data_IF_896866711395
#
_entry.id   IF_896866711395
#
_cell.length_a   1.000
_cell.length_b   1.000
_cell.length_c   1.000
_cell.angle_alpha   90.00
_cell.angle_beta   90.00
_cell.angle_gamma   90.00
#
_symmetry.space_group_name_H-M   'P 1'
#
loop_
_entity.id
_entity.type
_entity.pdbx_description
1 polymer ?
#
# COMPACT_ATOMS: atom_id res chain seq x y z
N UNK A 1 -18.66 57.00 19.05
CA UNK A 1 -19.37 57.03 20.11
C UNK A 1 -19.05 54.87 20.85
N UNK A 2 -18.15 54.65 21.99
CA UNK A 2 -18.62 53.61 22.59
C UNK A 2 -18.26 52.47 21.93
N UNK A 3 -17.74 51.16 22.65
CA UNK A 3 -17.57 51.21 24.11
C UNK A 3 -16.73 49.79 24.66
N UNK A 4 -15.96 49.57 25.18
CA UNK A 4 -15.15 48.94 25.61
C UNK A 4 -15.52 47.35 26.40
N UNK A 5 -14.70 46.14 26.13
CA UNK A 5 -14.06 45.20 27.23
C UNK A 5 -15.61 43.57 27.55
N UNK A 6 -15.35 42.76 27.33
CA UNK A 6 -14.55 42.06 28.64
C UNK A 6 -14.13 40.81 28.44
N UNK A 7 -12.92 40.25 29.50
CA UNK A 7 -12.19 38.74 29.32
C UNK A 7 -13.67 38.14 30.35
N UNK A 8 -13.39 36.96 30.00
CA UNK A 8 -13.73 35.88 30.83
C UNK A 8 -12.50 34.43 30.11
N UNK A 9 -12.98 33.95 31.26
CA UNK A 9 -11.71 32.96 31.93
C UNK A 9 -11.84 31.70 31.91
N UNK A 10 -10.96 30.59 31.52
CA UNK A 10 -11.23 28.70 32.27
C UNK A 10 -11.31 28.02 30.73
N UNK A 11 -11.27 26.77 31.11
CA UNK A 11 -10.78 25.74 30.62
C UNK A 11 -11.20 24.72 30.06
N UNK A 12 -11.18 23.74 28.90
CA UNK A 12 -11.60 22.07 28.96
C UNK A 12 -10.08 21.81 27.69
N UNK A 13 -9.64 20.86 28.33
CA UNK A 13 -8.81 19.97 27.89
C UNK A 13 -10.00 18.54 27.42
N UNK A 14 -9.86 18.78 25.96
CA UNK A 14 -10.07 17.52 25.10
C UNK A 14 -9.10 16.87 24.31
N UNK A 15 -9.08 15.51 24.86
CA UNK A 15 -8.13 14.30 24.84
C UNK A 15 -7.75 14.10 23.53
N UNK A 16 -6.92 13.85 22.70
CA UNK A 16 -7.04 13.56 21.31
C UNK A 16 -7.02 12.15 21.22
N UNK A 17 -8.19 11.73 20.46
CA UNK A 17 -8.11 10.05 20.02
C UNK A 17 -7.40 9.90 18.71
N UNK A 18 -6.62 9.16 19.13
CA UNK A 18 -5.44 8.73 18.02
C UNK A 18 -6.31 7.60 17.13
N UNK A 19 -5.76 7.84 15.96
CA UNK A 19 -6.41 6.86 14.70
C UNK A 19 -5.51 5.50 14.72
N UNK A 20 -6.11 4.67 14.10
CA UNK A 20 -5.16 3.16 14.11
C UNK A 20 -4.17 3.12 12.97
N UNK A 21 -4.30 4.15 12.07
CA UNK A 21 -2.96 4.60 10.84
C UNK A 21 -1.71 5.19 11.76
N UNK A 22 -2.48 6.05 13.00
CA UNK A 22 -1.14 6.40 13.50
C UNK A 22 -0.29 5.50 14.41
N UNK A 23 -1.16 3.98 14.80
CA UNK A 23 -0.07 3.48 14.98
C UNK A 23 0.43 2.66 14.53
N UNK A 24 0.28 2.06 13.33
CA UNK A 24 1.03 1.82 12.64
C UNK A 24 2.12 2.16 12.05
N UNK A 25 2.13 3.97 11.40
CA UNK A 25 3.08 4.65 11.18
C UNK A 25 3.80 4.77 12.29
N UNK A 26 3.49 4.97 13.53
CA UNK A 26 4.47 4.92 14.77
C UNK A 26 5.00 3.64 14.83
N UNK A 27 4.84 2.76 14.71
CA UNK A 27 5.64 1.09 15.52
C UNK A 27 6.87 0.83 14.60
N UNK A 28 6.47 1.88 13.12
CA UNK A 28 7.28 1.50 12.28
C UNK A 28 8.33 2.85 12.14
N UNK A 29 7.80 3.60 12.43
CA UNK A 29 8.91 5.17 12.78
C UNK A 29 9.63 4.89 13.55
N UNK A 30 9.30 4.12 14.76
CA UNK A 30 9.96 4.05 16.08
C UNK A 30 10.87 2.94 15.83
N UNK A 31 10.66 1.82 14.79
CA UNK A 31 11.84 1.09 14.99
C UNK A 31 13.45 1.39 13.80
N UNK A 32 12.88 2.83 12.95
CA UNK A 32 13.96 3.11 12.33
C UNK A 32 14.30 4.32 13.14
N UNK A 33 13.87 5.19 14.25
CA UNK A 33 14.26 6.46 14.75
C UNK A 33 15.29 6.01 15.37
N UNK A 34 15.38 4.92 16.53
CA UNK A 34 16.28 4.48 16.89
C UNK A 34 18.03 4.48 16.64
N UNK A 35 17.90 5.12 14.99
CA UNK A 35 19.26 5.30 15.08
C UNK A 35 19.79 7.06 14.61
N UNK A 36 18.77 8.02 14.83
CA UNK A 36 19.16 9.19 14.58
C UNK A 36 18.85 10.30 16.06
N UNK A 37 19.56 10.13 16.58
CA UNK A 37 19.50 10.74 17.55
C UNK A 37 20.18 12.26 17.19
N UNK A 38 19.41 13.39 16.65
CA UNK A 38 20.10 14.70 16.65
C UNK A 38 18.92 15.76 15.79
N UNK A 39 19.02 16.95 16.70
CA UNK A 39 17.92 18.10 16.09
C UNK A 39 16.53 18.11 16.54
N UNK A 40 16.07 18.69 17.22
CA UNK A 40 14.90 19.22 17.69
C UNK A 40 14.30 20.09 15.70
N UNK A 41 12.73 19.96 15.90
CA UNK A 41 12.93 21.65 15.33
C UNK A 41 11.08 22.21 16.13
N UNK A 42 11.27 23.08 16.47
CA UNK A 42 10.37 24.07 16.67
C UNK A 42 9.24 24.00 15.97
N UNK A 43 7.96 24.45 16.54
CA UNK A 43 6.41 24.72 15.71
C UNK A 43 6.69 25.93 15.02
N UNK A 44 5.39 25.69 13.99
CA UNK A 44 4.55 26.42 13.71
C UNK A 44 3.80 25.84 12.15
N UNK A 45 2.39 25.60 12.61
CA UNK A 45 1.44 25.59 11.92
C UNK A 45 0.67 26.72 10.71
N UNK A 46 0.06 27.00 9.63
CA UNK A 46 -0.42 27.59 9.53
C UNK A 46 -1.57 27.34 8.54
N UNK A 47 -3.01 27.19 8.54
CA UNK A 47 -3.71 26.78 7.44
C UNK A 47 -5.07 28.08 7.73
N UNK A 48 -5.38 27.96 6.54
CA UNK A 48 -6.69 28.34 6.09
C UNK A 48 -6.72 27.84 4.91
N UNK A 49 -8.13 27.41 4.43
CA UNK A 49 -9.81 27.70 4.80
C UNK A 49 -10.80 26.56 4.17
N UNK A 50 -11.80 26.71 5.03
CA UNK A 50 -12.59 25.08 4.52
C UNK A 50 -14.08 25.77 3.55
N UNK A 51 -14.08 24.82 2.87
CA UNK A 51 -15.82 24.81 2.24
C UNK A 51 -16.69 23.66 2.19
N UNK A 52 -17.65 23.94 2.73
CA UNK A 52 -19.01 22.89 2.81
C UNK A 52 -19.51 22.79 1.74
N UNK A 53 -19.53 21.55 1.90
CA UNK A 53 -20.85 20.63 1.25
C UNK A 53 -21.62 19.28 1.39
N UNK A 54 -22.80 19.51 1.97
CA UNK A 54 -24.06 18.43 1.97
C UNK A 54 -23.37 17.25 2.18
N UNK A 55 -23.31 16.08 2.93
CA UNK A 55 -23.34 14.52 2.81
C UNK A 55 -24.84 14.06 3.09
N UNK A 56 -25.66 13.94 1.57
CA UNK A 56 -26.50 12.91 1.23
C UNK A 56 -26.31 11.27 1.96
N UNK A 57 -26.86 10.86 2.51
CA UNK A 57 -26.58 9.38 3.71
C UNK A 57 -27.03 8.78 2.86
N UNK A 58 -26.11 7.84 2.02
CA UNK A 58 -26.42 5.99 1.72
C UNK A 58 -26.45 5.53 2.26
N UNK A 59 -27.58 5.27 2.82
CA UNK A 59 -27.56 3.49 3.22
C UNK A 59 -26.87 2.58 2.70
N UNK A 60 -26.05 1.64 3.71
CA UNK A 60 -24.79 1.02 2.95
C UNK A 60 -25.88 -0.50 2.48
N UNK A 61 -25.38 -1.20 1.40
CA UNK A 61 -25.89 -2.25 1.33
C UNK A 61 -25.49 -3.34 1.75
N UNK A 62 -26.53 -4.61 1.81
CA UNK A 62 -26.28 -6.11 2.67
C UNK A 62 -25.26 -6.73 2.94
N UNK A 63 -24.29 -7.16 3.71
CA UNK A 63 -23.48 -7.99 4.13
C UNK A 63 -23.68 -9.12 2.90
N UNK A 64 -22.77 -9.06 1.42
CA UNK A 64 -22.47 -10.43 1.05
C UNK A 64 -20.86 -10.86 0.36
N UNK A 65 -20.25 -9.93 0.84
CA UNK A 65 -18.71 -10.30 0.72
C UNK A 65 -17.51 -10.88 1.15
N UNK A 66 -17.66 -10.94 2.70
CA UNK A 66 -16.90 -11.67 3.37
C UNK A 66 -16.57 -12.75 3.03
N UNK A 67 -18.01 -13.89 3.19
CA UNK A 67 -17.71 -15.05 2.60
C UNK A 67 -16.96 -15.34 1.14
N UNK A 68 -17.36 -15.05 0.25
CA UNK A 68 -16.95 -14.71 -1.36
C UNK A 68 -15.41 -14.49 -1.35
N UNK A 69 -14.79 -13.62 -0.03
CA UNK A 69 -13.35 -13.20 -0.15
C UNK A 69 -13.09 -14.40 0.52
N UNK A 70 -13.48 -15.07 1.39
CA UNK A 70 -13.06 -16.42 2.89
C UNK A 70 -12.30 -17.52 1.51
N UNK A 71 -13.62 -17.90 0.51
CA UNK A 71 -13.48 -19.22 -0.35
C UNK A 71 -12.80 -18.97 -1.40
N UNK A 72 -12.75 -17.81 -2.10
CA UNK A 72 -11.63 -17.26 -3.06
C UNK A 72 -10.12 -17.76 -2.72
N UNK A 73 -9.75 -16.86 -1.17
CA UNK A 73 -8.03 -17.55 -0.74
C UNK A 73 -7.88 -18.80 -0.02
N UNK A 74 -8.95 -19.41 0.30
CA UNK A 74 -8.97 -20.71 0.50
C UNK A 74 -8.59 -21.97 -0.14
N UNK A 75 -9.60 -21.96 -0.85
CA UNK A 75 -9.50 -22.88 -2.66
C UNK A 75 -8.29 -23.03 -2.91
N UNK A 76 -7.19 -22.58 -2.53
CA UNK A 76 -5.92 -22.38 -3.61
C UNK A 76 -5.57 -22.47 -4.56
N UNK A 77 -7.12 -23.07 -5.18
CA UNK A 77 -7.03 -22.78 -6.57
C UNK A 77 -7.11 -21.00 -7.41
N UNK A 78 -6.28 -20.57 -7.51
CA UNK A 78 -5.85 -19.69 -8.56
C UNK A 78 -6.76 -20.01 -9.87
N UNK A 79 -7.73 -20.57 -9.98
CA UNK A 79 -8.29 -20.33 -11.30
C UNK A 79 -7.43 -19.52 -12.58
N UNK A 80 -6.57 -20.26 -12.98
CA UNK A 80 -5.03 -19.31 -13.66
C UNK A 80 -3.97 -19.49 -13.31
N UNK A 81 -3.53 -21.57 -13.12
CA UNK A 81 -1.85 -21.17 -13.43
C UNK A 81 -1.28 -20.06 -14.20
N UNK A 82 -0.17 -19.67 -13.60
CA UNK A 82 0.46 -18.48 -13.31
C UNK A 82 1.11 -18.38 -15.12
N UNK A 83 0.13 -17.54 -15.90
CA UNK A 83 0.48 -17.05 -17.24
C UNK A 83 2.13 -16.08 -17.20
N UNK A 84 2.35 -15.26 -16.28
CA UNK A 84 3.67 -14.35 -16.03
C UNK A 84 4.71 -15.39 -15.78
N UNK A 85 4.30 -16.66 -15.53
CA UNK A 85 5.75 -17.77 -15.86
C UNK A 85 6.05 -18.04 -17.25
N UNK A 86 5.48 -17.66 -18.26
CA UNK A 86 5.90 -17.91 -19.62
C UNK A 86 6.84 -16.20 -20.41
N UNK A 87 7.21 -15.68 -19.77
CA UNK A 87 8.01 -14.24 -20.50
C UNK A 87 9.13 -14.28 -19.88
N UNK A 88 9.42 -15.29 -19.25
CA UNK A 88 11.03 -15.17 -19.30
C UNK A 88 11.25 -14.78 -18.03
N UNK A 89 10.88 -14.43 -16.70
CA UNK A 89 10.78 -14.58 -15.17
C UNK A 89 12.11 -15.88 -14.83
N UNK A 90 13.34 -15.03 -14.10
CA UNK A 90 13.72 -16.64 -14.09
C UNK A 90 14.00 -17.31 -12.46
N UNK A 91 13.17 -18.29 -13.22
CA UNK A 91 12.56 -19.47 -11.86
C UNK A 91 13.63 -20.17 -10.70
N UNK A 92 14.76 -19.38 -11.10
CA UNK A 92 15.94 -20.05 -10.20
C UNK A 92 16.61 -19.04 -9.40
N UNK A 93 15.72 -18.83 -7.94
CA UNK A 93 16.51 -18.38 -6.74
C UNK A 93 18.08 -17.51 -6.64
N UNK A 94 18.05 -16.52 -7.00
CA UNK A 94 19.87 -16.21 -6.89
C UNK A 94 20.08 -16.06 -5.84
N UNK A 95 19.27 -15.18 -4.91
CA UNK A 95 19.40 -14.39 -3.70
C UNK A 95 18.43 -15.11 -2.82
N UNK A 96 18.64 -15.96 -1.70
CA UNK A 96 18.43 -16.21 -0.69
C UNK A 96 17.87 -15.34 0.27
N UNK A 97 16.49 -15.48 0.93
CA UNK A 97 16.30 -14.67 2.19
C UNK A 97 17.34 -14.93 3.41
N UNK A 98 18.00 -13.82 3.60
CA UNK A 98 19.01 -14.14 4.81
C UNK A 98 18.04 -13.97 6.56
N UNK A 99 19.58 -15.03 7.09
CA UNK A 99 18.80 -15.59 8.49
C UNK A 99 19.12 -14.42 9.64
N UNK A 100 19.32 -14.10 10.84
CA UNK A 100 19.26 -13.46 12.19
C UNK A 100 20.50 -12.74 11.66
N UNK A 101 21.58 -13.89 12.10
CA UNK A 101 23.39 -13.30 11.68
C UNK A 101 23.59 -12.53 10.16
N UNK A 102 22.75 -13.16 8.95
CA UNK A 102 23.15 -12.33 7.76
C UNK A 102 22.84 -10.83 7.56
N UNK A 103 21.56 -10.46 7.75
CA UNK A 103 20.30 -9.40 8.39
C UNK A 103 20.28 -8.98 9.27
N UNK A 104 21.43 -9.50 10.33
CA UNK A 104 21.23 -8.59 11.88
C UNK A 104 20.58 -8.31 12.85
N UNK A 105 20.41 -7.88 13.96
CA UNK A 105 19.92 -8.38 15.03
C UNK A 105 18.21 -7.29 14.18
N UNK A 106 18.93 -6.18 14.19
CA UNK A 106 17.99 -4.89 14.14
C UNK A 106 17.03 -5.29 12.29
N UNK A 107 17.36 -5.51 11.49
CA UNK A 107 16.33 -5.92 10.53
C UNK A 107 15.97 -7.04 10.62
N UNK A 108 16.46 -8.75 11.39
CA UNK A 108 15.36 -9.54 11.67
C UNK A 108 14.22 -9.40 12.81
N UNK A 109 14.75 -8.28 13.71
CA UNK A 109 12.96 -7.70 14.48
C UNK A 109 12.33 -7.04 14.07
N UNK A 110 12.29 -6.21 12.64
CA UNK A 110 11.73 -5.58 11.94
C UNK A 110 10.97 -6.42 10.61
N UNK A 111 11.94 -7.27 9.92
CA UNK A 111 10.86 -8.38 9.33
C UNK A 111 10.01 -9.55 10.51
N UNK A 112 10.20 -9.69 10.86
CA UNK A 112 9.41 -10.49 12.12
C UNK A 112 8.28 -9.67 12.50
N UNK A 113 8.29 -8.00 12.96
CA UNK A 113 7.38 -7.47 13.30
C UNK A 113 6.42 -7.29 12.02
N UNK A 114 7.22 -7.59 10.74
CA UNK A 114 6.38 -7.36 9.94
C UNK A 114 5.51 -8.85 9.43
N UNK A 115 6.13 -9.94 9.63
CA UNK A 115 5.15 -11.05 9.62
C UNK A 115 4.34 -11.53 10.37
N UNK A 116 4.44 -10.71 11.94
CA UNK A 116 3.30 -10.84 12.79
C UNK A 116 2.46 -9.91 12.20
N UNK A 117 2.35 -8.50 11.81
CA UNK A 117 1.03 -7.90 11.04
C UNK A 117 0.44 -8.25 10.15
N UNK A 118 1.04 -8.94 9.19
CA UNK A 118 0.55 -10.04 7.96
C UNK A 118 -0.02 -10.75 8.26
N UNK A 119 0.16 -12.08 9.74
CA UNK A 119 -0.53 -12.64 9.98
C UNK A 119 0.56 -14.04 9.55
N UNK A 120 1.69 -13.91 9.12
CA UNK A 120 2.75 -15.30 8.88
C UNK A 120 3.84 -14.85 9.33
N UNK A 121 5.29 -15.47 8.84
CA UNK A 121 6.48 -15.28 8.62
C UNK A 121 6.76 -14.09 8.05
N UNK A 122 8.40 -13.96 8.31
CA UNK A 122 8.63 -12.68 7.62
C UNK A 122 8.59 -12.50 6.13
N UNK A 123 8.16 -11.28 5.57
CA UNK A 123 8.44 -11.82 3.77
C UNK A 123 9.36 -11.87 3.54
N UNK A 124 9.59 -12.61 2.10
CA UNK A 124 10.62 -12.94 1.61
C UNK A 124 11.47 -12.17 0.87
N UNK A 125 10.52 -11.35 0.61
CA UNK A 125 11.10 -10.10 0.20
C UNK A 125 11.89 -9.51 0.88
N UNK A 126 11.29 -9.11 2.05
CA UNK A 126 12.68 -8.01 3.28
C UNK A 126 13.54 -8.69 4.00
N UNK A 127 13.36 -9.94 3.95
CA UNK A 127 14.77 -10.63 4.56
C UNK A 127 15.62 -10.81 3.02
N UNK A 128 15.22 -11.21 2.24
CA UNK A 128 16.25 -10.89 0.76
C UNK A 128 17.11 -9.44 0.66
N UNK A 129 15.89 -8.37 0.73
CA UNK A 129 16.77 -7.31 0.18
C UNK A 129 17.68 -6.62 2.01
N UNK A 130 16.89 -7.21 3.19
CA UNK A 130 17.52 -7.00 4.69
C UNK A 130 19.09 -7.32 4.62
N UNK A 131 19.52 -8.68 3.95
CA UNK A 131 21.21 -8.61 3.10
C UNK A 131 21.77 -7.19 3.39
N UNK A 132 21.32 -6.82 2.53
CA UNK A 132 22.16 -5.23 2.01
C UNK A 132 21.27 -4.16 3.52
N UNK A 133 21.78 -4.44 4.62
CA UNK A 133 21.58 -3.90 5.95
C UNK A 133 21.10 -2.60 5.31
N UNK A 134 22.04 -1.91 5.36
CA UNK A 134 21.98 -0.32 4.99
C UNK A 134 21.17 0.49 4.47
N UNK A 135 20.66 -0.70 3.40
CA UNK A 135 19.77 0.08 2.06
C UNK A 135 18.60 -0.45 2.47
N UNK A 136 18.23 -1.81 2.85
CA UNK A 136 17.01 -1.83 3.16
C UNK A 136 16.18 -0.81 4.19
N UNK A 137 16.99 -0.63 5.05
CA UNK A 137 15.97 0.57 6.20
C UNK A 137 15.71 1.82 5.71
N UNK A 138 16.49 2.45 4.49
CA UNK A 138 16.46 3.36 4.00
C UNK A 138 15.50 3.05 2.56
N UNK A 139 15.49 1.92 1.59
CA UNK A 139 14.66 1.70 1.48
C UNK A 139 12.59 1.41 1.94
N UNK A 140 12.68 0.81 3.37
CA UNK A 140 11.66 0.51 3.75
C UNK A 140 11.17 2.19 4.59
N UNK A 141 12.40 3.09 4.92
CA UNK A 141 11.31 4.44 4.86
C UNK A 141 10.79 4.81 3.06
N UNK A 142 10.93 4.88 2.31
CA UNK A 142 10.82 5.82 1.58
C UNK A 142 9.54 4.47 1.29
N UNK A 143 9.55 3.39 0.54
CA UNK A 143 8.31 2.34 0.43
C UNK A 143 6.84 2.45 1.56
N UNK A 144 7.76 2.37 3.05
CA UNK A 144 6.54 2.94 4.26
C UNK A 144 5.91 4.16 3.48
N UNK A 145 6.33 5.43 3.40
CA UNK A 145 5.71 6.74 2.89
C UNK A 145 4.73 6.56 1.75
N UNK A 146 4.85 5.32 1.01
CA UNK A 146 3.90 5.01 -0.41
C UNK A 146 2.84 4.29 0.25
N UNK A 147 3.63 3.13 1.03
CA UNK A 147 2.73 1.79 1.58
C UNK A 147 3.01 1.74 3.12
N UNK A 148 2.05 1.73 4.44
CA UNK A 148 0.49 2.57 4.23
C UNK A 148 0.35 3.71 4.44
N UNK A 149 1.81 4.20 4.26
CA UNK A 149 1.61 5.66 4.36
C UNK A 149 1.52 7.05 3.49
N UNK A 150 0.96 6.26 2.61
CA UNK A 150 0.50 7.34 1.47
C UNK A 150 -0.98 7.86 1.65
N UNK A 151 -1.00 9.07 0.40
CA UNK A 151 -2.24 9.55 0.49
C UNK A 151 -2.96 9.06 -0.59
N UNK A 152 -2.60 8.28 -1.63
CA UNK A 152 -3.69 7.47 -2.97
C UNK A 152 -4.91 6.79 -1.66
N UNK A 153 -5.91 6.78 -2.12
CA UNK A 153 -7.16 5.68 -1.60
C UNK A 153 -6.20 4.43 -1.98
N UNK A 154 -6.53 3.52 -0.78
CA UNK A 154 -6.06 2.73 -1.10
C UNK A 154 -6.78 1.20 -1.65
N UNK A 155 -7.51 0.97 -1.81
CA UNK A 155 -8.09 0.67 -3.47
C UNK A 155 -7.71 1.04 -4.59
N UNK A 156 -7.43 2.15 -5.02
CA UNK A 156 -7.04 3.09 -6.23
C UNK A 156 -5.33 2.56 -5.94
N UNK A 157 -4.46 2.70 -4.67
CA UNK A 157 -2.93 1.96 -4.71
C UNK A 157 -2.99 0.72 -4.66
N UNK A 158 -4.02 -0.43 -4.53
CA UNK A 158 -3.78 -1.71 -4.74
C UNK A 158 -3.86 -1.87 -6.07
N UNK A 159 -4.68 -1.78 -7.22
CA UNK A 159 -5.36 -1.18 -8.10
C UNK A 159 -3.97 -0.67 -8.93
N UNK A 160 -3.19 0.34 -8.94
CA UNK A 160 -2.24 0.13 -9.91
C UNK A 160 -1.05 -0.26 -9.33
N UNK A 161 -0.64 -0.86 -8.33
CA UNK A 161 0.23 -1.79 -7.76
C UNK A 161 0.36 -3.58 -8.37
N UNK A 162 -1.85 -3.80 -8.66
CA UNK A 162 -1.25 -5.09 -9.55
C UNK A 162 -1.06 -4.57 -11.09
N UNK A 163 -1.54 -3.44 -11.34
CA UNK A 163 -1.18 -3.16 -13.01
C UNK A 163 0.16 -3.17 -13.74
N UNK A 164 1.27 -2.58 -12.22
CA UNK A 164 2.48 -2.39 -12.39
C UNK A 164 3.00 -3.77 -12.15
N UNK A 165 2.88 -4.84 -11.53
CA UNK A 165 3.28 -6.39 -11.04
C UNK A 165 3.13 -6.97 -12.79
N UNK A 166 1.81 -6.74 -12.64
CA UNK A 166 1.57 -7.31 -14.22
C UNK A 166 2.18 -6.93 -15.51
N UNK A 167 2.50 -5.83 -15.38
CA UNK A 167 3.51 -5.03 -16.55
C UNK A 167 4.85 -5.72 -16.61
N UNK A 168 5.09 -5.66 -15.09
CA UNK A 168 6.53 -6.09 -15.19
C UNK A 168 6.50 -7.56 -14.75
N UNK A 169 5.49 -8.44 -14.89
CA UNK A 169 5.47 -10.14 -14.93
C UNK A 169 5.93 -10.18 -13.69
N UNK A 170 5.73 -9.65 -12.42
CA UNK A 170 6.20 -10.05 -10.98
C UNK A 170 5.10 -10.98 -10.72
N UNK A 171 5.45 -12.17 -10.09
CA UNK A 171 4.34 -12.92 -9.50
C UNK A 171 4.15 -12.56 -8.12
N UNK A 172 5.77 -12.54 -7.42
CA UNK A 172 5.87 -11.83 -5.84
C UNK A 172 4.92 -11.19 -5.52
N UNK A 173 4.90 -9.97 -6.47
CA UNK A 173 4.13 -8.93 -5.92
C UNK A 173 2.75 -9.01 -6.69
N UNK A 174 2.23 -9.43 -7.69
CA UNK A 174 1.04 -9.76 -8.20
C UNK A 174 0.21 -10.85 -6.42
N UNK A 175 0.81 -11.86 -6.15
CA UNK A 175 0.39 -12.67 -5.57
C UNK A 175 0.22 -11.95 -4.06
N UNK A 176 1.16 -10.96 -3.28
CA UNK A 176 1.76 -10.31 -2.22
C UNK A 176 -0.24 -9.03 -2.40
N UNK A 177 0.07 -8.47 -3.63
CA UNK A 177 -0.84 -7.55 -3.54
C UNK A 177 -2.49 -7.56 -3.61
N UNK A 178 -2.35 -9.39 -4.56
CA UNK A 178 -3.83 -9.54 -4.63
C UNK A 178 -4.79 -9.81 -3.46
N UNK A 179 -3.89 -10.82 -2.03
CA UNK A 179 -4.50 -10.22 -1.07
C UNK A 179 -4.48 -8.90 -0.51
N UNK A 180 -4.02 -8.03 -0.84
CA UNK A 180 -3.85 -6.51 0.25
C UNK A 180 -5.25 -5.82 -0.86
N UNK A 181 -5.30 -6.30 -1.85
CA UNK A 181 -6.28 -5.69 -2.75
C UNK A 181 -8.06 -5.96 -2.53
N UNK A 182 -7.80 -7.34 -2.22
CA UNK A 182 -9.46 -7.62 -1.27
C UNK A 182 -9.34 -7.32 0.18
N UNK A 183 -8.65 -6.77 0.55
CA UNK A 183 -8.47 -6.21 1.79
C UNK A 183 -8.76 -5.02 2.12
N UNK A 184 -8.71 -3.98 0.54
CA UNK A 184 -8.92 -2.26 0.36
C UNK A 184 -10.12 -2.60 -0.06
N UNK A 185 -10.96 -4.01 -0.74
CA UNK A 185 -12.14 -3.12 -1.15
C UNK A 185 -12.31 -3.86 -3.03
N UNK A 186 -11.33 -4.02 -3.31
CA UNK A 186 -11.76 -4.81 -4.83
C UNK A 186 -12.32 -6.44 -4.94
N UNK A 187 -13.03 -6.53 -5.40
CA UNK A 187 -13.88 -7.93 -5.60
C UNK A 187 -13.00 -8.78 -6.57
N UNK A 188 -13.27 -10.01 -6.31
CA UNK A 188 -12.15 -11.16 -6.86
C UNK A 188 -12.22 -10.69 -8.33
N UNK A 189 -13.42 -10.49 -8.66
CA UNK A 189 -13.71 -9.96 -10.08
C UNK A 189 -12.90 -9.33 -10.86
N UNK A 190 -12.96 -7.89 -10.14
CA UNK A 190 -11.67 -6.84 -10.67
C UNK A 190 -10.38 -7.15 -10.83
N UNK A 191 -9.85 -8.10 -9.58
CA UNK A 191 -8.54 -8.14 -9.27
C UNK A 191 -7.76 -8.91 -10.63
N UNK A 192 -8.79 -10.12 -10.83
CA UNK A 192 -9.18 -10.43 -12.09
C UNK A 192 -8.44 -9.63 -13.92
N UNK A 193 -9.63 -8.78 -13.52
CA UNK A 193 -9.71 -7.80 -14.60
C UNK A 193 -8.51 -7.12 -15.07
N UNK A 194 -8.01 -6.77 -13.93
CA UNK A 194 -6.80 -6.37 -14.14
C UNK A 194 -5.59 -6.66 -15.22
N UNK A 195 -5.38 -7.76 -15.47
CA UNK A 195 -4.91 -8.64 -16.16
C UNK A 195 -5.18 -8.13 -17.97
N UNK A 196 -6.27 -7.59 -18.15
CA UNK A 196 -7.33 -7.38 -19.48
C UNK A 196 -6.53 -6.16 -19.47
N UNK A 197 -6.40 -5.12 -18.44
CA UNK A 197 -6.38 -3.79 -18.49
C UNK A 197 -7.11 -2.45 -18.96
N UNK A 198 -6.69 -1.45 -19.05
CA UNK A 198 -8.13 -0.47 -19.14
C UNK A 198 -8.84 -0.66 -20.04
N UNK A 199 -8.92 -1.67 -21.06
CA UNK A 199 -9.86 -1.91 -22.12
C UNK A 199 -10.70 -2.42 -21.78
N UNK A 200 -10.58 -3.59 -20.86
CA UNK A 200 -11.56 -4.33 -20.22
C UNK A 200 -13.24 -3.35 -19.75
N UNK A 201 -14.52 -3.74 -19.82
CA UNK A 201 -15.23 -3.51 -19.27
C UNK A 201 -15.87 -3.31 -18.05
N UNK A 202 -16.88 -2.54 -17.39
CA UNK A 202 -16.67 -2.35 -16.03
C UNK A 202 -16.48 -1.79 -14.91
N UNK A 203 -14.70 -1.02 -15.22
CA UNK A 203 -14.12 -0.21 -15.23
C UNK A 203 -14.81 0.81 -14.14
N UNK A 204 -14.84 1.43 -13.23
CA UNK A 204 -15.66 2.78 -13.35
C UNK A 204 -13.99 3.81 -13.77
N UNK A 205 -14.74 5.21 -13.90
CA UNK A 205 -13.57 6.10 -14.58
C UNK A 205 -12.50 6.52 -14.40
N UNK A 206 -12.63 6.60 -12.65
CA UNK A 206 -11.46 6.81 -11.70
C UNK A 206 -10.52 5.55 -11.94
N UNK A 207 -10.79 4.48 -12.18
CA UNK A 207 -9.91 2.94 -12.31
C UNK A 207 -9.41 2.35 -13.07
N UNK A 208 -10.41 2.95 -14.89
CA UNK A 208 -9.66 3.01 -15.77
C UNK A 208 -8.77 4.17 -16.46
N UNK A 209 -8.44 5.51 -15.30
CA UNK A 209 -7.68 6.43 -15.51
C UNK A 209 -6.20 5.57 -14.97
N UNK A 210 -6.26 5.20 -13.53
CA UNK A 210 -5.18 4.50 -13.51
C UNK A 210 -4.50 3.56 -13.61
N UNK A 211 -5.55 3.08 -14.55
CA UNK A 211 -4.69 1.29 -15.05
C UNK A 211 -4.02 2.28 -16.50
N UNK A 212 -4.85 3.25 -17.09
CA UNK A 212 -4.10 4.10 -18.23
C UNK A 212 -2.87 4.57 -18.13
N UNK A 213 -2.91 5.18 -16.80
CA UNK A 213 -2.11 5.82 -15.87
C UNK A 213 -0.57 4.47 -15.96
N UNK A 214 -0.67 3.71 -14.87
CA UNK A 214 0.06 2.23 -14.88
C UNK A 214 1.11 2.41 -16.27
N UNK A 215 -0.43 1.73 -17.10
CA UNK A 215 0.40 2.16 -18.72
C UNK A 215 1.04 2.79 -19.70
N UNK A 216 0.85 3.80 -19.08
CA UNK A 216 1.79 4.97 -20.46
C UNK A 216 3.07 5.15 -19.30
N UNK A 217 2.90 4.92 -17.87
CA UNK A 217 4.05 5.28 -16.98
C UNK A 217 5.17 3.72 -17.43
N UNK A 218 4.42 2.51 -17.43
CA UNK A 218 5.39 1.66 -18.05
C UNK A 218 5.96 1.92 -19.61
N UNK A 219 4.96 1.75 -20.61
CA UNK A 219 5.41 1.77 -21.96
C UNK A 219 6.14 3.13 -22.80
N UNK A 220 5.13 4.43 -22.09
CA UNK A 220 5.91 5.51 -22.52
C UNK A 220 7.37 6.41 -21.70
N UNK A 221 6.86 5.91 -20.54
CA UNK A 221 7.90 6.93 -18.86
C UNK A 221 7.62 7.90 -18.77
N UNK A 222 6.16 8.35 -19.61
CA UNK A 222 5.36 9.70 -19.03
C UNK A 222 3.64 9.52 -19.17
N UNK A 223 3.21 10.24 -18.53
CA UNK A 223 1.46 10.31 -19.18
C UNK A 223 1.50 11.28 -20.21
N UNK A 224 0.29 11.10 -21.05
CA UNK A 224 -0.22 12.52 -21.89
C UNK A 224 -0.67 13.42 -21.27
N UNK A 225 -0.60 14.56 -22.31
CA UNK A 225 -1.31 15.50 -21.94
C UNK A 225 -2.96 15.64 -21.57
N UNK A 226 -4.13 14.92 -22.36
CA UNK A 226 -5.13 14.62 -22.00
C UNK A 226 -5.18 13.41 -21.12
N UNK A 227 -4.83 12.55 -21.03
CA UNK A 227 -5.15 11.74 -19.83
C UNK A 227 -4.31 12.01 -18.19
N UNK A 228 -3.53 13.30 -18.77
CA UNK A 228 -2.96 13.72 -17.20
C UNK A 228 -3.93 14.91 -16.68
N UNK A 229 -4.78 15.88 -17.91
CA UNK A 229 -5.68 16.39 -17.94
C UNK A 229 -6.85 15.92 -16.81
N UNK A 230 -7.20 14.64 -17.31
CA UNK A 230 -8.44 13.89 -16.63
C UNK A 230 -8.29 13.32 -15.67
N UNK A 231 -7.00 12.52 -15.60
CA UNK A 231 -6.10 12.52 -13.75
C UNK A 231 -6.63 13.46 -12.53
N UNK A 232 -5.97 15.13 -13.16
CA UNK A 232 -6.20 16.16 -12.55
C UNK A 232 -7.76 16.68 -12.33
N UNK A 233 -8.49 16.27 -12.87
CA UNK A 233 -10.03 16.33 -12.48
C UNK A 233 -10.48 15.35 -11.48
N UNK A 234 -9.69 14.86 -11.36
CA UNK A 234 -9.55 13.78 -9.99
C UNK A 234 -8.77 14.00 -8.63
N UNK A 235 -7.65 14.02 -8.80
CA UNK A 235 -6.45 13.70 -7.94
C UNK A 235 -5.82 15.08 -7.84
N UNK A 236 -5.26 15.52 -6.75
CA UNK A 236 -4.54 16.60 -6.20
C UNK A 236 -2.92 16.39 -6.48
N UNK A 237 -2.34 17.79 -7.12
CA UNK A 237 -0.85 17.50 -7.35
C UNK A 237 -0.26 16.37 -6.57
N UNK A 238 -0.28 16.13 -5.19
CA UNK A 238 0.34 15.57 -4.24
C UNK A 238 -0.20 13.92 -4.44
N UNK A 239 -1.23 13.73 -5.17
CA UNK A 239 -1.67 12.41 -5.35
C UNK A 239 -1.04 11.82 -6.49
N UNK A 240 -1.17 12.73 -7.44
CA UNK A 240 -0.22 12.59 -8.44
C UNK A 240 0.90 12.68 -8.54
N UNK A 241 1.48 13.08 -7.98
CA UNK A 241 3.38 13.21 -7.16
C UNK A 241 3.42 11.38 -6.41
N UNK A 242 2.25 11.50 -6.01
CA UNK A 242 2.28 10.03 -5.61
C UNK A 242 2.27 8.44 -6.45
N UNK A 243 1.21 9.08 -7.29
CA UNK A 243 0.86 7.64 -8.15
C UNK A 243 2.26 7.43 -9.33
N UNK A 244 2.86 8.68 -9.59
CA UNK A 244 3.98 8.03 -10.50
C UNK A 244 4.96 7.82 -9.38
N UNK A 245 5.39 8.05 -8.44
CA UNK A 245 6.38 7.25 -7.70
C UNK A 245 5.86 5.80 -6.94
N UNK A 246 4.02 5.88 -6.78
CA UNK A 246 4.04 4.45 -7.15
C UNK A 246 4.03 3.14 -7.76
N UNK A 247 3.90 3.78 -9.26
CA UNK A 247 4.27 3.20 -10.31
C UNK A 247 5.69 2.66 -10.65
N UNK A 248 6.24 3.91 -10.47
CA UNK A 248 7.63 3.70 -10.56
C UNK A 248 8.61 2.64 -9.52
N UNK A 249 8.38 3.00 -8.12
CA UNK A 249 8.37 2.48 -6.87
C UNK A 249 8.73 0.72 -7.47
N UNK A 250 6.77 0.10 -8.02
CA UNK A 250 6.97 -1.02 -7.97
C UNK A 250 7.59 -1.43 -9.40
N UNK A 251 7.65 -0.91 -10.05
CA UNK A 251 8.69 -1.10 -11.41
C UNK A 251 9.98 -1.29 -11.02
N UNK A 252 10.73 -0.47 -9.82
CA UNK A 252 12.03 -0.74 -9.86
C UNK A 252 11.80 -1.85 -8.54
N UNK A 253 11.15 -2.23 -7.94
CA UNK A 253 10.73 -3.55 -7.02
C UNK A 253 10.53 -4.56 -7.77
N UNK A 254 9.84 -4.76 -8.64
CA UNK A 254 9.58 -5.72 -9.76
C UNK A 254 10.86 -6.05 -10.44
N UNK A 255 11.59 -5.46 -10.96
CA UNK A 255 12.55 -5.46 -11.61
C UNK A 255 13.91 -6.44 -10.55
N UNK A 256 13.91 -5.85 -9.48
CA UNK A 256 15.01 -5.96 -8.38
C UNK A 256 14.39 -7.88 -7.79
N UNK A 257 13.05 -8.29 -7.65
CA UNK A 257 12.47 -8.48 -7.52
C UNK A 257 13.15 -10.45 -8.36
N UNK A 258 12.49 -10.12 -9.31
CA UNK A 258 12.65 -10.68 -10.54
C UNK A 258 14.27 -11.32 -10.89
N UNK A 259 14.73 -10.35 -10.65
CA UNK A 259 16.46 -10.30 -10.77
C UNK A 259 17.15 -11.23 -10.08
N UNK A 260 16.38 -10.95 -8.13
CA UNK A 260 17.06 -11.76 -7.46
C UNK A 260 16.43 -13.26 -7.21
N UNK A 261 15.22 -13.47 -8.09
CA UNK A 261 14.32 -14.48 -8.32
C UNK A 261 13.71 -15.20 -6.96
N UNK A 262 12.88 -13.62 -5.98
CA UNK A 262 12.43 -14.38 -5.35
C UNK A 262 11.10 -14.84 -5.07
N UNK A 263 11.14 -15.73 -4.41
CA UNK A 263 10.65 -17.15 -4.68
C UNK A 263 8.83 -16.06 -3.49
N UNK A 264 7.73 -16.51 -4.27
CA UNK A 264 6.39 -16.23 -3.52
C UNK A 264 6.08 -16.64 -2.27
N UNK A 265 5.97 -15.63 -1.13
CA UNK A 265 5.49 -15.69 0.16
C UNK A 265 4.74 -17.40 0.07
N UNK A 266 4.67 -18.00 1.35
CA UNK A 266 3.35 -19.26 1.63
C UNK A 266 2.74 -18.46 1.94
N UNK A 267 1.12 -18.35 1.52
CA UNK A 267 0.27 -18.03 1.89
C UNK A 267 0.03 -18.41 3.37
N UNK A 268 -0.60 -17.81 4.56
CA UNK A 268 -0.46 -18.54 5.75
C UNK A 268 -1.84 -19.56 5.80
N UNK A 269 -2.07 -20.35 6.45
CA UNK A 269 -2.93 -21.47 6.50
C UNK A 269 -3.41 -20.76 7.38
N UNK A 270 -5.19 -20.52 7.10
CA UNK A 270 -6.41 -20.36 8.09
C UNK A 270 -6.05 -18.39 7.93
N UNK A 271 -7.05 -18.44 9.24
CA UNK A 271 -8.07 -16.61 8.86
C UNK A 271 -7.18 -16.20 9.96
N UNK A 272 -6.29 -14.66 9.34
CA UNK A 272 -5.59 -13.83 9.95
C UNK A 272 -5.78 -13.79 11.29
N UNK A 273 -4.34 -13.20 12.01
CA UNK A 273 -4.75 -13.58 13.54
C UNK A 273 -5.64 -12.01 13.92
N UNK A 274 -6.10 -12.44 15.13
CA UNK A 274 -6.67 -11.42 15.98
C UNK A 274 -6.48 -10.56 16.07
N UNK A 275 -5.62 -10.21 16.06
CA UNK A 275 -4.46 -8.83 15.96
C UNK A 275 -4.80 -8.05 14.90
N UNK A 276 -4.50 -8.53 13.54
CA UNK A 276 -5.10 -8.13 11.92
C UNK A 276 -6.12 -7.81 11.51
N UNK A 277 -7.05 -8.95 12.50
CA UNK A 277 -8.42 -8.64 12.07
C UNK A 277 -8.97 -7.22 12.80
N UNK A 278 -8.46 -7.09 14.45
CA UNK A 278 -8.46 -5.84 14.91
C UNK A 278 -8.23 -4.56 14.01
N UNK A 279 -6.79 -4.74 13.65
CA UNK A 279 -6.51 -3.59 12.78
C UNK A 279 -7.11 -3.29 11.03
N UNK A 280 -7.65 -4.35 10.52
CA UNK A 280 -8.46 -4.51 9.63
C UNK A 280 -9.83 -3.67 9.52
N UNK A 281 -10.44 -4.15 11.09
CA UNK A 281 -11.52 -3.53 11.36
C UNK A 281 -11.57 -1.65 11.82
N UNK A 282 -10.54 -1.25 11.73
CA UNK A 282 -10.02 0.09 12.67
C UNK A 282 -9.59 0.93 11.59
N UNK A 283 -9.39 0.59 10.27
CA UNK A 283 -9.13 0.86 9.33
C UNK A 283 -10.41 0.85 8.14
N UNK A 284 -11.10 0.20 8.37
CA UNK A 284 -12.90 0.49 7.93
C UNK A 284 -13.64 1.27 8.74
N UNK A 285 -13.31 1.40 9.78
CA UNK A 285 -14.30 1.98 10.53
C UNK A 285 -13.54 3.77 11.01
#
# INVERSE_FOLDING_TARGET
>A
MTGRATSGAWPVTVACRLTPSDIFTRLFNVATAAGAAGAQPNAAITTAAAGHARTARLTPAPLGNETLNRDYYRRGEAKGSCFIASLGAPRRQRVRPGDASEIGRLNALVTRAAGVATGGEPPKLFTTIARHRRLFRRWLRFAGALMPGGVLPREDTELVILRAAHNCHCDYEWRHHERLAGVAGLAPEEIDRVREGPGASSWTGRQELLLRAADELHAERTISDPLWSELHALYSDVELIELCMLVGHYEMLAMTLNALGVQPDRVPAGPPPRLARLLQRAVRS
#
